data_IF_361722915927
#
_entry.id   IF_361722915927
#
_cell.length_a   1.000
_cell.length_b   1.000
_cell.length_c   1.000
_cell.angle_alpha   90.00
_cell.angle_beta   90.00
_cell.angle_gamma   90.00
#
_symmetry.space_group_name_H-M   'P 1'
#
loop_
_entity.id
_entity.type
_entity.pdbx_description
1 polymer ?
#
# COMPACT_ATOMS: atom_id res chain seq x y z
N UNK A 1 -16.92 5.92 23.71
CA UNK A 1 -16.27 5.60 22.73
C UNK A 1 -15.52 4.11 23.13
N UNK A 2 -15.44 3.01 22.66
CA UNK A 2 -14.86 2.06 22.91
C UNK A 2 -13.57 2.24 22.05
N UNK A 3 -12.55 2.13 23.05
CA UNK A 3 -10.64 2.33 22.62
C UNK A 3 -10.52 1.16 21.82
N UNK A 4 -9.67 1.60 20.73
CA UNK A 4 -9.45 0.73 19.50
C UNK A 4 -8.25 -0.35 20.24
N UNK A 5 -8.90 -1.69 20.30
CA UNK A 5 -7.47 -2.78 20.64
C UNK A 5 -6.47 -2.28 20.48
N UNK A 6 -6.15 -2.13 19.34
CA UNK A 6 -4.73 -1.98 18.43
C UNK A 6 -3.91 -0.55 19.11
N UNK A 7 -4.80 0.44 19.67
CA UNK A 7 -3.90 1.33 20.25
C UNK A 7 -3.79 1.45 21.20
N UNK A 8 -4.29 0.65 22.48
CA UNK A 8 -4.44 -0.45 23.58
C UNK A 8 -2.96 -1.17 23.66
N UNK A 9 -2.96 -2.01 22.73
CA UNK A 9 -1.87 -3.08 22.62
C UNK A 9 -0.29 -2.53 22.25
N UNK A 10 -0.65 -1.44 21.24
CA UNK A 10 0.58 -0.77 20.72
C UNK A 10 0.82 0.42 22.52
N UNK A 11 0.48 0.82 23.46
CA UNK A 11 0.83 1.91 24.16
C UNK A 11 1.16 0.49 25.40
N UNK A 12 0.74 -0.88 25.24
CA UNK A 12 0.78 -1.42 26.32
C UNK A 12 2.55 -2.48 25.91
N UNK A 13 2.85 -2.31 24.48
CA UNK A 13 4.22 -3.08 24.25
C UNK A 13 4.71 -1.68 23.88
N UNK A 14 4.62 -0.05 24.08
CA UNK A 14 5.53 0.97 24.44
C UNK A 14 6.30 0.56 26.10
N UNK A 15 5.39 0.22 26.88
CA UNK A 15 5.35 0.56 28.23
C UNK A 15 6.03 -1.04 29.04
N UNK A 16 6.37 -1.79 27.77
CA UNK A 16 6.86 -3.40 28.24
C UNK A 16 8.60 -3.12 27.73
N UNK A 17 8.84 -2.35 26.23
CA UNK A 17 9.39 -1.90 25.85
C UNK A 17 10.58 -1.27 26.55
N UNK A 18 9.96 -0.27 27.41
CA UNK A 18 10.51 0.79 28.15
C UNK A 18 10.71 0.48 29.46
N UNK A 19 9.98 -1.00 30.51
CA UNK A 19 10.69 -1.74 31.16
C UNK A 19 11.57 -2.45 31.47
N UNK A 20 11.56 -3.26 30.17
CA UNK A 20 13.13 -4.11 29.82
C UNK A 20 13.96 -2.74 29.40
N UNK A 21 14.03 -2.27 29.15
CA UNK A 21 15.28 -1.33 28.79
C UNK A 21 15.63 -0.38 30.41
N UNK A 22 14.70 -0.40 31.21
CA UNK A 22 15.17 -0.10 32.85
C UNK A 22 15.78 -1.07 33.69
N UNK A 23 14.98 -2.43 32.98
CA UNK A 23 15.62 -3.44 33.77
C UNK A 23 17.26 -3.74 33.42
N UNK A 24 17.88 -3.84 31.66
CA UNK A 24 18.72 -4.05 31.42
C UNK A 24 19.83 -3.39 32.10
N UNK A 25 20.82 -4.17 33.08
CA UNK A 25 22.06 -3.84 33.17
C UNK A 25 23.00 -2.60 31.87
N UNK A 26 23.43 -1.93 32.12
CA UNK A 26 24.22 -1.14 31.48
C UNK A 26 25.34 -1.42 31.00
N UNK A 27 25.51 -2.41 29.95
CA UNK A 27 26.74 -2.84 29.42
C UNK A 27 27.99 -2.16 29.63
N UNK A 28 29.33 -2.14 30.32
CA UNK A 28 30.20 -1.32 29.96
C UNK A 28 30.66 -0.78 28.64
N UNK A 29 31.05 0.38 28.53
CA UNK A 29 31.14 1.26 26.84
C UNK A 29 33.06 0.64 27.03
N UNK A 30 33.10 -0.38 26.61
CA UNK A 30 34.16 -1.08 26.14
C UNK A 30 34.68 -0.23 25.21
N UNK A 31 35.56 0.44 24.80
CA UNK A 31 36.41 1.48 23.96
C UNK A 31 37.64 0.77 24.15
N UNK A 32 37.19 0.25 22.45
CA UNK A 32 37.89 -0.77 21.60
C UNK A 32 37.46 -0.85 20.47
N UNK A 33 38.24 0.40 19.34
CA UNK A 33 38.18 0.61 17.84
C UNK A 33 38.89 -1.12 17.80
N UNK A 34 37.84 -1.68 16.39
CA UNK A 34 38.46 -3.34 15.93
C UNK A 34 37.61 -2.88 14.72
N UNK A 35 38.01 -2.51 13.62
CA UNK A 35 37.14 -2.55 11.93
C UNK A 35 37.49 -4.03 12.18
N UNK A 36 36.39 -4.82 12.66
CA UNK A 36 36.37 -5.90 11.84
C UNK A 36 35.46 -6.10 10.45
N UNK A 37 35.42 -6.40 9.28
CA UNK A 37 34.63 -6.81 8.02
C UNK A 37 34.52 -8.14 8.08
N UNK A 38 33.29 -7.86 8.01
CA UNK A 38 32.12 -9.27 8.26
C UNK A 38 32.37 -9.53 6.71
N UNK A 39 32.94 -10.47 5.95
CA UNK A 39 32.55 -11.14 5.04
C UNK A 39 30.75 -11.74 4.87
N UNK A 40 29.89 -11.17 4.11
CA UNK A 40 28.63 -11.06 4.37
C UNK A 40 28.35 -12.80 3.88
N UNK A 41 27.78 -13.64 4.89
CA UNK A 41 27.12 -14.50 4.25
C UNK A 41 25.33 -14.60 4.30
N UNK A 42 25.45 -14.91 2.60
CA UNK A 42 24.21 -14.85 1.94
C UNK A 42 22.61 -15.20 3.06
N UNK A 43 21.95 -14.10 3.26
CA UNK A 43 20.89 -14.42 3.91
C UNK A 43 20.15 -15.52 2.90
N UNK A 44 19.53 -16.40 3.46
CA UNK A 44 18.41 -17.17 2.92
C UNK A 44 17.12 -16.98 2.75
N UNK A 45 16.46 -17.03 2.02
CA UNK A 45 15.23 -16.86 1.38
C UNK A 45 14.36 -17.68 2.03
N UNK A 46 13.85 -17.52 3.01
CA UNK A 46 12.51 -17.81 3.46
C UNK A 46 11.41 -18.44 2.51
N UNK A 47 11.31 -19.46 2.24
CA UNK A 47 10.29 -19.72 1.15
C UNK A 47 8.82 -19.54 1.09
N UNK A 48 8.49 -19.03 0.07
CA UNK A 48 7.28 -18.12 0.08
C UNK A 48 5.76 -19.23 -0.13
N UNK A 49 5.85 -20.25 0.36
CA UNK A 49 4.36 -21.11 0.48
C UNK A 49 3.42 -20.53 1.43
N UNK A 50 3.86 -20.01 2.70
CA UNK A 50 2.65 -19.44 3.51
C UNK A 50 1.55 -18.78 3.64
N UNK A 51 2.10 -18.01 2.19
CA UNK A 51 0.79 -16.53 2.11
C UNK A 51 -0.67 -16.90 1.76
N UNK A 52 -1.17 -17.99 1.68
CA UNK A 52 -1.93 -19.06 1.24
C UNK A 52 -3.15 -19.11 2.41
N UNK A 53 -3.20 -18.40 3.81
CA UNK A 53 -3.75 -19.02 5.05
C UNK A 53 -4.53 -18.14 5.91
N UNK A 54 -4.40 -16.32 5.75
CA UNK A 54 -4.85 -15.51 6.71
C UNK A 54 -6.11 -15.35 6.35
N UNK A 55 -7.02 -15.66 6.36
CA UNK A 55 -8.52 -15.68 6.55
C UNK A 55 -8.77 -16.02 7.94
N UNK A 56 -8.62 -15.29 9.03
CA UNK A 56 -9.15 -15.62 10.38
C UNK A 56 -8.46 -15.30 11.38
N UNK A 57 -6.75 -15.18 11.48
CA UNK A 57 -6.46 -15.23 12.75
C UNK A 57 -6.69 -13.90 13.26
N UNK A 58 -6.73 -13.30 14.86
CA UNK A 58 -6.50 -11.91 15.03
C UNK A 58 -4.76 -11.87 14.86
N UNK A 59 -4.75 -11.12 14.27
CA UNK A 59 -3.35 -10.74 13.60
C UNK A 59 -3.01 -10.02 15.38
N UNK A 60 -2.13 -10.47 16.10
CA UNK A 60 -1.39 -10.00 17.10
C UNK A 60 -0.49 -9.20 16.80
N UNK A 61 -0.15 -8.29 17.42
CA UNK A 61 0.59 -6.62 17.57
C UNK A 61 1.75 -6.92 17.13
N UNK A 62 2.58 -7.55 18.10
CA UNK A 62 4.05 -8.69 17.65
C UNK A 62 3.92 -8.92 15.88
N UNK A 63 3.27 -9.72 15.66
CA UNK A 63 3.46 -10.17 14.00
C UNK A 63 3.04 -9.22 13.27
N UNK A 64 2.53 -8.10 13.26
CA UNK A 64 2.40 -6.91 12.56
C UNK A 64 3.77 -6.22 12.67
N UNK A 65 4.19 -5.48 13.86
CA UNK A 65 5.69 -5.21 13.61
C UNK A 65 7.05 -5.66 13.22
N UNK A 66 6.62 -7.37 13.79
CA UNK A 66 7.97 -8.41 13.09
C UNK A 66 7.59 -8.23 11.32
N UNK A 67 6.49 -8.31 10.78
CA UNK A 67 5.87 -8.83 9.35
C UNK A 67 6.60 -7.42 8.55
N UNK A 68 6.34 -6.26 8.93
CA UNK A 68 6.28 -4.88 8.50
C UNK A 68 7.95 -4.32 8.32
N UNK A 69 8.51 -4.70 9.68
CA UNK A 69 9.92 -4.08 10.37
C UNK A 69 10.02 -3.01 10.68
N UNK A 70 8.67 -3.11 11.44
CA UNK A 70 8.28 -1.75 12.18
C UNK A 70 9.20 -2.20 13.38
N UNK A 71 10.80 -1.64 13.49
CA UNK A 71 10.82 -1.28 15.08
C UNK A 71 10.83 -0.01 16.10
N UNK A 72 9.40 0.03 16.68
CA UNK A 72 9.31 0.78 17.82
C UNK A 72 10.26 1.60 18.83
N UNK A 73 11.75 0.84 18.50
CA UNK A 73 12.55 1.36 19.51
C UNK A 73 13.51 1.84 18.70
N UNK A 74 13.70 1.77 17.33
CA UNK A 74 15.11 2.27 16.82
C UNK A 74 14.72 3.64 16.14
N UNK A 75 14.16 4.86 16.90
CA UNK A 75 14.08 6.22 16.46
C UNK A 75 15.38 6.74 17.57
N UNK A 76 15.35 6.71 18.62
CA UNK A 76 16.71 7.21 19.91
C UNK A 76 17.15 5.88 20.46
N UNK A 77 18.11 5.93 20.74
CA UNK A 77 19.12 4.92 21.53
C UNK A 77 18.22 4.70 23.21
N UNK A 78 17.76 3.45 23.90
CA UNK A 78 16.52 3.45 24.52
C UNK A 78 17.17 3.62 26.17
N UNK A 79 17.92 4.75 26.31
CA UNK A 79 18.50 5.16 27.71
C UNK A 79 16.88 4.73 28.46
N UNK A 80 17.50 4.64 30.15
CA UNK A 80 16.51 3.95 30.87
C UNK A 80 15.90 5.87 31.28
N UNK A 81 16.54 6.51 31.58
CA UNK A 81 15.37 8.30 30.87
C UNK A 81 14.67 7.85 30.13
N UNK A 82 15.15 7.96 29.36
CA UNK A 82 13.96 8.03 28.03
C UNK A 82 13.22 7.09 28.22
N UNK A 83 13.63 5.63 28.40
CA UNK A 83 12.50 4.75 28.92
C UNK A 83 11.22 4.71 29.92
N UNK A 84 12.04 5.54 31.14
CA UNK A 84 11.17 6.02 32.03
C UNK A 84 9.82 7.02 31.42
N UNK A 85 10.28 8.36 30.75
CA UNK A 85 9.81 9.16 30.31
C UNK A 85 8.68 8.89 29.23
N UNK A 86 9.05 7.95 28.29
CA UNK A 86 8.02 6.69 27.12
C UNK A 86 7.07 6.62 27.72
N UNK A 87 7.08 5.49 29.09
CA UNK A 87 6.26 4.96 29.64
C UNK A 87 5.29 5.71 30.40
N UNK A 88 5.61 7.08 30.42
CA UNK A 88 4.89 7.84 31.36
C UNK A 88 3.95 8.66 30.18
N UNK A 89 4.28 9.03 29.23
CA UNK A 89 3.94 9.58 27.83
C UNK A 89 2.57 8.40 27.99
N UNK A 90 2.88 6.92 27.56
CA UNK A 90 2.23 6.46 27.12
C UNK A 90 0.47 5.68 27.97
N UNK A 91 1.28 6.19 29.48
CA UNK A 91 0.25 6.10 30.35
C UNK A 91 -0.30 7.06 30.14
N UNK A 92 -0.14 8.26 29.99
CA UNK A 92 -0.90 9.99 29.84
C UNK A 92 -1.82 9.46 29.07
N UNK A 93 -1.22 9.27 27.59
CA UNK A 93 -2.45 9.13 26.59
C UNK A 93 -3.22 7.99 26.77
N UNK A 94 -2.83 6.92 27.40
CA UNK A 94 -3.96 5.68 27.71
C UNK A 94 -5.53 6.46 28.16
N UNK A 95 -4.78 7.14 29.89
CA UNK A 95 -6.08 7.77 30.66
C UNK A 95 -6.48 9.06 30.14
N UNK A 96 -6.46 9.35 28.87
CA UNK A 96 -6.37 10.79 27.83
C UNK A 96 -7.49 9.92 26.99
N UNK A 97 -7.49 8.37 26.28
CA UNK A 97 -8.59 7.82 25.98
C UNK A 97 -9.18 7.41 26.84
N UNK A 98 -8.98 6.96 28.14
CA UNK A 98 -10.47 6.58 29.29
C UNK A 98 -11.24 7.64 29.32
N UNK A 99 -10.72 9.14 28.99
CA UNK A 99 -11.37 10.30 29.64
C UNK A 99 -11.25 10.67 31.06
N UNK A 100 -9.96 9.98 31.18
CA UNK A 100 -9.70 10.10 32.66
C UNK A 100 -8.73 11.72 32.94
N UNK A 101 -8.52 12.33 31.81
CA UNK A 101 -7.63 13.42 31.72
C UNK A 101 -8.53 14.84 31.04
N UNK A 102 -8.04 16.03 31.70
CA UNK A 102 -8.93 17.29 31.29
C UNK A 102 -7.67 17.75 29.70
N UNK A 103 -8.40 18.37 29.00
CA UNK A 103 -8.11 19.03 27.93
C UNK A 103 -6.68 19.99 28.21
N UNK A 104 -7.15 20.74 29.44
CA UNK A 104 -6.33 21.76 30.05
C UNK A 104 -5.13 21.08 30.52
N UNK A 105 -5.36 19.56 31.10
CA UNK A 105 -4.30 18.68 31.52
C UNK A 105 -3.32 17.83 30.42
N UNK A 106 -3.97 17.79 29.61
CA UNK A 106 -3.05 17.99 27.90
C UNK A 106 -2.43 18.93 27.32
N UNK A 107 -2.87 20.61 27.70
CA UNK A 107 -2.30 21.53 27.65
C UNK A 107 -0.96 22.12 28.08
N UNK A 108 -1.02 21.93 29.58
CA UNK A 108 -0.16 21.81 30.56
C UNK A 108 1.01 20.63 30.71
N UNK A 109 1.00 19.74 30.07
CA UNK A 109 1.70 18.70 29.85
C UNK A 109 2.67 18.74 28.49
N UNK A 110 1.58 19.35 27.58
CA UNK A 110 2.60 20.38 26.37
C UNK A 110 3.44 21.00 26.08
N UNK A 111 3.15 22.02 27.32
CA UNK A 111 3.76 22.94 27.50
C UNK A 111 5.34 22.91 28.15
N UNK A 112 5.31 21.28 28.75
CA UNK A 112 6.69 20.84 29.13
C UNK A 112 7.34 20.66 28.11
N UNK A 113 8.59 20.84 27.76
CA UNK A 113 9.24 20.84 26.29
C UNK A 113 9.95 19.45 26.49
N UNK A 114 10.19 18.69 27.34
CA UNK A 114 10.50 17.54 27.66
C UNK A 114 9.58 15.91 27.49
N UNK A 115 8.83 16.21 27.94
CA UNK A 115 7.30 15.78 27.97
C UNK A 115 6.66 15.81 26.74
N UNK A 116 6.40 16.74 26.31
CA UNK A 116 5.62 17.03 24.74
C UNK A 116 6.44 16.11 23.31
N UNK A 117 7.83 15.74 23.56
CA UNK A 117 8.88 15.00 22.60
C UNK A 117 8.18 13.99 23.19
N UNK A 118 7.96 13.76 24.31
CA UNK A 118 7.46 12.05 24.57
C UNK A 118 6.73 12.06 24.04
N UNK A 119 5.62 12.59 24.44
CA UNK A 119 4.07 12.30 24.06
C UNK A 119 3.99 12.55 22.47
N UNK A 120 4.70 13.58 21.13
CA UNK A 120 4.98 13.19 20.24
C UNK A 120 5.51 11.77 19.66
N UNK A 121 6.70 11.33 20.63
CA UNK A 121 6.97 10.09 20.12
C UNK A 121 6.03 8.64 20.27
N UNK A 122 4.93 8.97 21.54
CA UNK A 122 3.94 8.18 21.64
C UNK A 122 2.57 8.22 20.71
N UNK A 123 2.52 9.63 20.50
CA UNK A 123 1.57 9.07 18.96
C UNK A 123 2.47 8.67 17.71
N UNK A 124 3.43 9.47 17.09
CA UNK A 124 3.84 8.68 15.99
C UNK A 124 3.81 7.24 16.21
N UNK A 125 4.02 6.67 16.98
CA UNK A 125 4.12 5.00 17.61
C UNK A 125 2.98 4.81 17.14
N UNK A 126 1.52 5.63 17.76
CA UNK A 126 0.85 5.34 17.34
C UNK A 126 0.18 5.08 16.21
N UNK A 127 0.80 6.09 15.53
CA UNK A 127 0.14 6.67 13.95
C UNK A 127 0.76 5.48 13.17
N UNK A 128 1.78 5.14 13.40
CA UNK A 128 2.74 3.69 12.58
C UNK A 128 2.08 2.67 12.91
N UNK A 129 1.81 2.13 14.12
CA UNK A 129 1.08 0.95 14.19
C UNK A 129 -0.43 0.76 13.54
N UNK A 130 -1.31 1.91 13.89
CA UNK A 130 -2.56 1.93 12.63
C UNK A 130 -2.28 1.95 11.05
N UNK A 131 -1.18 2.34 10.97
CA UNK A 131 -0.41 2.39 9.65
C UNK A 131 -0.36 1.18 8.99
N UNK A 132 0.56 0.24 9.66
CA UNK A 132 0.47 -0.79 9.21
C UNK A 132 -0.65 -1.93 9.44
N UNK A 133 -1.34 -1.72 10.31
CA UNK A 133 -2.71 -2.35 10.36
C UNK A 133 -3.88 -2.21 8.61
N UNK A 134 -3.30 -1.38 8.28
CA UNK A 134 -4.30 -0.80 7.02
C UNK A 134 -3.25 -1.79 6.07
N UNK A 135 -4.18 -2.64 5.05
CA UNK A 135 -3.33 -3.65 3.83
C UNK A 135 -3.94 -3.16 2.37
N UNK A 136 -3.12 -1.99 2.19
CA UNK A 136 -3.52 -1.30 0.91
C UNK A 136 -3.58 -2.19 -0.26
N UNK A 137 -4.31 -2.77 -0.96
CA UNK A 137 -5.23 -3.37 -2.17
C UNK A 137 -4.18 -3.87 -3.27
N UNK A 138 -3.57 -2.23 -3.48
CA UNK A 138 -3.24 -2.20 -4.62
C UNK A 138 -1.42 -2.79 -4.71
N UNK A 139 -0.88 -3.19 -3.38
CA UNK A 139 0.28 -3.36 -3.09
C UNK A 139 0.21 -5.09 -3.75
N UNK A 140 -0.63 -5.90 -3.95
CA UNK A 140 -1.06 -7.09 -4.30
C UNK A 140 -1.01 -7.36 -6.43
N UNK A 141 -1.01 -6.51 -6.80
CA UNK A 141 -0.37 -6.62 -8.22
C UNK A 141 -0.44 -5.46 -8.60
N UNK A 142 0.42 -4.31 -8.30
CA UNK A 142 1.11 -3.58 -8.52
C UNK A 142 2.46 -3.69 -8.21
N UNK A 143 3.51 -3.21 -8.70
CA UNK A 143 5.11 -3.58 -8.32
C UNK A 143 5.65 -2.04 -7.54
N UNK A 144 5.94 -2.81 -6.22
CA UNK A 144 6.82 -2.27 -5.28
C UNK A 144 8.06 -1.63 -5.58
N UNK A 145 8.72 -0.26 -5.43
CA UNK A 145 9.98 0.14 -5.41
C UNK A 145 9.99 1.39 -4.52
N UNK A 146 11.32 1.29 -4.19
CA UNK A 146 12.16 2.31 -3.03
C UNK A 146 13.14 2.96 -4.35
N UNK A 147 12.76 4.33 -3.78
CA UNK A 147 13.68 5.41 -4.90
C UNK A 147 14.28 6.18 -3.77
N UNK A 148 15.58 6.80 -4.31
CA UNK A 148 16.77 7.31 -3.58
C UNK A 148 16.20 8.53 -3.27
N UNK A 149 15.65 9.83 -3.98
CA UNK A 149 15.47 10.93 -4.32
C UNK A 149 14.62 11.31 -4.98
N UNK A 150 13.67 12.91 -4.81
CA UNK A 150 13.04 13.17 -5.57
C UNK A 150 12.79 13.54 -7.14
N UNK A 151 14.15 12.81 -7.71
CA UNK A 151 14.17 13.37 -8.87
C UNK A 151 13.95 12.12 -9.96
N UNK A 152 13.09 12.17 -11.30
CA UNK A 152 12.71 11.41 -12.70
C UNK A 152 13.59 10.04 -12.24
N UNK A 153 12.99 9.18 -11.89
CA UNK A 153 14.12 7.57 -11.92
C UNK A 153 13.24 6.99 -13.16
N UNK A 154 14.30 6.33 -14.07
CA UNK A 154 14.07 5.43 -14.84
C UNK A 154 13.74 3.93 -14.52
N UNK A 155 12.60 3.66 -14.74
CA UNK A 155 12.51 1.96 -14.91
C UNK A 155 12.74 1.44 -15.80
N UNK A 156 13.99 0.60 -16.43
CA UNK A 156 14.04 -0.18 -17.53
C UNK A 156 14.16 -1.49 -17.38
N UNK A 157 12.89 -2.24 -18.30
CA UNK A 157 12.98 -3.37 -18.80
C UNK A 157 13.76 -3.39 -19.80
N UNK A 158 14.79 -4.46 -19.62
CA UNK A 158 15.31 -5.27 -20.95
C UNK A 158 15.13 -6.08 -21.27
N UNK A 159 14.44 -6.15 -22.54
CA UNK A 159 13.83 -7.73 -23.95
C UNK A 159 15.23 -8.40 -23.55
N UNK A 160 15.30 -9.28 -23.51
CA UNK A 160 15.90 -10.34 -23.10
C UNK A 160 16.15 -11.21 -25.04
N UNK A 161 16.76 -11.21 -25.90
CA UNK A 161 16.80 -11.57 -27.16
C UNK A 161 15.93 -12.93 -27.47
N UNK A 162 15.81 -13.84 -28.17
CA UNK A 162 15.21 -14.73 -28.81
C UNK A 162 15.51 -16.64 -28.61
N UNK A 163 15.17 -17.20 -28.56
CA UNK A 163 15.56 -18.45 -28.52
C UNK A 163 16.90 -18.70 -29.04
N UNK A 164 17.71 -19.33 -27.80
CA UNK A 164 19.03 -19.85 -28.17
C UNK A 164 19.04 -20.67 -29.95
N UNK A 165 19.34 -19.91 -30.89
CA UNK A 165 20.09 -20.75 -31.99
C UNK A 165 21.12 -22.00 -31.69
N UNK A 166 20.80 -22.85 -32.56
CA UNK A 166 21.45 -24.08 -32.80
C UNK A 166 23.06 -23.73 -33.43
N UNK A 167 23.87 -23.57 -32.60
CA UNK A 167 26.00 -23.66 -33.25
C UNK A 167 26.29 -24.68 -33.33
N UNK A 168 26.74 -24.84 -34.83
CA UNK A 168 27.33 -25.88 -35.35
C UNK A 168 28.90 -26.06 -34.98
N UNK A 169 29.15 -27.29 -34.69
CA UNK A 169 30.46 -27.54 -33.89
C UNK A 169 31.88 -26.28 -34.88
N UNK A 170 32.48 -25.57 -34.10
CA UNK A 170 33.55 -24.80 -34.79
C UNK A 170 32.68 -23.50 -35.30
N UNK A 171 31.04 -23.44 -35.13
CA UNK A 171 30.70 -22.03 -35.42
C UNK A 171 29.96 -21.12 -34.35
N UNK A 172 30.53 -19.83 -35.07
CA UNK A 172 29.98 -18.72 -34.06
C UNK A 172 28.68 -18.40 -33.18
N UNK A 173 29.01 -17.84 -31.88
CA UNK A 173 27.69 -17.48 -31.70
C UNK A 173 26.99 -16.23 -31.89
N UNK A 174 26.05 -16.01 -32.18
CA UNK A 174 24.80 -15.26 -32.91
C UNK A 174 25.37 -14.24 -31.29
N UNK A 175 25.94 -13.02 -31.64
CA UNK A 175 25.51 -11.87 -30.78
C UNK A 175 23.98 -11.35 -31.14
N UNK A 176 22.90 -11.41 -30.28
CA UNK A 176 21.80 -10.39 -29.86
C UNK A 176 21.82 -9.00 -29.38
N UNK A 177 21.30 -7.95 -30.21
CA UNK A 177 21.53 -6.72 -29.58
C UNK A 177 20.24 -6.40 -28.11
N UNK A 178 20.73 -5.95 -27.03
CA UNK A 178 19.36 -6.12 -25.83
C UNK A 178 18.54 -4.81 -26.21
N UNK A 179 17.63 -4.46 -26.18
CA UNK A 179 16.50 -3.74 -26.54
C UNK A 179 16.27 -3.08 -25.07
N UNK A 180 16.37 -1.79 -24.47
CA UNK A 180 15.96 -1.21 -23.77
C UNK A 180 14.44 -0.48 -23.52
N UNK A 181 13.31 -0.81 -23.19
CA UNK A 181 12.32 0.17 -22.95
C UNK A 181 12.16 0.69 -21.33
N UNK A 182 11.88 2.05 -21.22
CA UNK A 182 12.01 2.72 -20.01
C UNK A 182 10.92 3.48 -20.17
N UNK A 183 10.04 3.66 -18.74
CA UNK A 183 9.41 4.42 -18.33
C UNK A 183 10.35 5.21 -16.94
N UNK A 184 9.33 6.61 -17.11
CA UNK A 184 10.05 7.55 -15.87
C UNK A 184 9.06 8.22 -15.09
N UNK A 185 8.97 7.96 -13.57
CA UNK A 185 8.32 8.52 -12.62
C UNK A 185 8.76 9.51 -11.91
N UNK A 186 8.53 10.40 -10.76
CA UNK A 186 9.20 10.66 -9.63
C UNK A 186 7.90 10.20 -8.48
N UNK A 187 8.36 10.60 -7.31
CA UNK A 187 7.73 10.49 -5.72
C UNK A 187 7.36 11.74 -5.94
N UNK A 188 6.33 12.39 -4.91
CA UNK A 188 6.47 13.82 -4.62
C UNK A 188 5.96 13.71 -3.00
N UNK A 189 6.01 14.64 -2.26
CA UNK A 189 5.74 14.97 -1.23
C UNK A 189 4.23 15.00 -0.63
N UNK A 190 3.20 14.30 0.04
CA UNK A 190 2.09 14.61 0.55
C UNK A 190 1.65 14.92 1.93
N UNK A 191 1.32 16.02 2.47
CA UNK A 191 0.80 15.91 3.64
C UNK A 191 -0.19 17.34 4.04
N UNK A 192 -1.12 17.13 4.62
CA UNK A 192 -2.16 17.63 5.60
C UNK A 192 -1.90 18.09 6.88
N UNK A 193 -2.62 19.27 7.15
CA UNK A 193 -2.05 19.93 8.64
C UNK A 193 -3.76 19.89 9.34
N UNK A 194 -3.67 19.41 10.83
CA UNK A 194 -4.66 19.66 11.80
C UNK A 194 -4.08 20.03 12.59
N UNK A 195 -4.59 21.33 13.04
CA UNK A 195 -4.54 22.14 14.24
C UNK A 195 -5.39 21.96 14.93
N UNK A 196 -5.24 22.30 16.47
CA UNK A 196 -5.83 21.83 17.57
C UNK A 196 -6.00 23.28 18.52
N UNK A 197 -7.64 23.82 18.06
CA UNK A 197 -7.85 25.13 18.02
C UNK A 197 -8.06 25.48 19.97
N UNK A 198 -7.77 26.92 20.17
CA UNK A 198 -7.91 27.46 21.93
C UNK A 198 -9.37 26.67 21.69
N UNK A 199 -10.07 27.10 20.53
CA UNK A 199 -11.71 26.97 21.13
C UNK A 199 -11.82 25.03 21.62
N UNK A 200 -11.22 24.01 20.76
CA UNK A 200 -11.55 22.64 20.90
C UNK A 200 -10.72 23.05 22.58
N UNK A 201 -9.66 23.51 23.20
CA UNK A 201 -8.75 22.98 24.51
C UNK A 201 -10.00 23.79 25.27
N UNK A 202 -10.57 25.16 24.94
CA UNK A 202 -11.22 25.66 26.29
C UNK A 202 -12.63 24.41 26.39
N UNK A 203 -13.55 24.68 25.65
CA UNK A 203 -14.54 23.46 25.42
C UNK A 203 -13.81 21.91 25.95
N UNK A 204 -13.06 21.46 26.23
CA UNK A 204 -12.32 20.16 26.90
C UNK A 204 -12.48 19.37 25.54
N UNK A 205 -12.60 19.41 24.15
CA UNK A 205 -12.80 18.49 23.34
C UNK A 205 -11.33 17.38 23.74
N UNK A 206 -11.92 16.73 23.66
CA UNK A 206 -10.50 15.57 24.43
C UNK A 206 -10.34 14.97 23.48
N UNK A 207 -11.80 14.26 22.76
CA UNK A 207 -11.42 13.37 21.34
C UNK A 207 -11.26 13.66 20.39
N UNK A 208 -11.23 15.16 19.91
CA UNK A 208 -9.94 15.85 18.77
C UNK A 208 -8.74 15.84 19.12
N UNK A 209 -8.40 15.64 20.31
CA UNK A 209 -6.93 15.24 20.26
C UNK A 209 -6.53 14.06 20.32
N UNK A 210 -7.20 12.79 20.89
CA UNK A 210 -7.38 11.53 21.11
C UNK A 210 -7.27 10.67 19.62
N UNK A 211 -8.23 11.78 18.46
CA UNK A 211 -8.38 10.74 17.21
C UNK A 211 -7.46 11.27 16.03
N UNK A 212 -6.29 12.21 16.39
CA UNK A 212 -5.88 12.60 15.58
C UNK A 212 -4.14 11.75 15.17
N UNK A 213 -4.38 10.60 15.39
CA UNK A 213 -3.20 9.42 14.91
C UNK A 213 -3.80 8.78 13.87
N UNK A 214 -5.44 8.24 14.41
CA UNK A 214 -6.44 7.16 13.69
C UNK A 214 -6.35 8.57 12.29
N UNK A 215 -6.69 9.97 12.44
CA UNK A 215 -7.40 10.66 11.03
C UNK A 215 -5.78 10.92 10.30
N UNK A 216 -4.48 10.72 10.74
CA UNK A 216 -3.42 11.31 9.97
C UNK A 216 -2.88 9.32 9.64
N UNK A 217 -3.07 8.56 9.90
CA UNK A 217 -3.16 7.17 9.40
C UNK A 217 -4.04 6.92 8.32
N UNK A 218 -4.77 7.41 8.42
CA UNK A 218 -5.70 6.94 7.32
C UNK A 218 -5.95 7.84 6.29
N UNK A 219 -6.21 8.87 6.37
CA UNK A 219 -5.47 10.07 5.40
C UNK A 219 -4.31 9.75 5.09
N UNK A 220 -3.40 9.49 5.37
CA UNK A 220 -2.04 8.86 4.46
C UNK A 220 -2.15 7.59 3.80
N UNK A 221 -2.98 6.21 3.85
CA UNK A 221 -3.37 5.22 3.46
C UNK A 221 -4.16 5.56 1.98
N UNK A 222 -5.50 6.48 2.44
CA UNK A 222 -6.13 6.85 1.51
C UNK A 222 -5.38 7.73 0.35
N UNK A 223 -4.92 8.19 0.61
CA UNK A 223 -3.40 9.36 -0.28
C UNK A 223 -2.94 8.21 -1.32
N UNK A 224 -2.16 7.06 -0.35
CA UNK A 224 -1.30 6.47 -1.56
C UNK A 224 -3.21 5.02 -2.18
N UNK A 225 -3.95 5.01 -1.96
CA UNK A 225 -4.89 4.24 -2.53
C UNK A 225 -5.60 5.21 -3.73
N UNK A 226 -5.94 6.21 -3.45
CA UNK A 226 -5.98 7.03 -4.38
C UNK A 226 -5.03 7.28 -5.79
N UNK A 227 -3.73 7.45 -5.47
CA UNK A 227 -2.56 7.56 -6.26
C UNK A 227 -2.14 6.43 -6.88
N UNK A 228 -2.23 5.39 -6.34
CA UNK A 228 -2.38 3.66 -7.10
C UNK A 228 -2.75 3.60 -8.14
N UNK A 229 -4.08 4.02 -7.34
CA UNK A 229 -5.71 3.61 -8.36
C UNK A 229 -5.78 4.43 -9.66
N UNK A 230 -4.93 6.03 -9.67
CA UNK A 230 -4.75 6.68 -11.04
C UNK A 230 -3.85 6.53 -11.72
N UNK A 231 -3.08 5.34 -11.48
CA UNK A 231 -2.15 4.89 -12.28
C UNK A 231 -2.82 3.81 -13.33
N UNK A 232 -3.84 3.32 -12.90
CA UNK A 232 -4.82 2.37 -13.69
C UNK A 232 -6.09 2.75 -14.43
N UNK A 233 -6.41 3.37 -13.33
CA UNK A 233 -8.15 4.03 -13.45
C UNK A 233 -8.21 4.49 -14.95
N UNK A 234 -9.00 4.36 -15.89
CA UNK A 234 -9.34 4.66 -16.69
C UNK A 234 -8.27 5.31 -17.74
N UNK A 235 -7.40 4.74 -17.83
CA UNK A 235 -5.85 5.20 -18.20
C UNK A 235 -5.70 4.56 -19.87
N UNK A 236 -6.08 5.49 -20.57
CA UNK A 236 -6.30 5.48 -22.16
C UNK A 236 -4.92 5.29 -22.62
N UNK A 237 -4.02 5.33 -22.18
CA UNK A 237 -2.17 4.88 -22.37
C UNK A 237 -1.83 3.80 -22.30
N UNK A 238 -2.30 3.46 -21.09
CA UNK A 238 -2.43 1.94 -20.72
C UNK A 238 -3.20 0.78 -20.99
N UNK A 239 -4.32 0.90 -21.70
CA UNK A 239 -5.37 0.43 -22.18
C UNK A 239 -5.91 1.17 -23.21
N UNK A 240 -5.89 0.35 -24.41
CA UNK A 240 -5.70 0.80 -25.98
C UNK A 240 -6.28 -0.56 -26.61
N UNK A 241 -7.04 -0.17 -27.80
CA UNK A 241 -7.20 -0.88 -28.49
C UNK A 241 -6.23 -1.36 -29.69
N UNK A 242 -5.17 -0.47 -29.85
CA UNK A 242 -4.37 -0.55 -30.74
C UNK A 242 -2.37 -0.35 -30.25
N UNK A 243 -2.45 -1.36 -29.23
CA UNK A 243 -1.31 -1.72 -28.82
C UNK A 243 -0.64 -2.50 -29.66
N UNK A 244 0.77 -1.49 -30.82
CA UNK A 244 1.94 -2.40 -31.71
C UNK A 244 2.93 -2.78 -30.90
N UNK A 245 2.93 -4.25 -31.01
CA UNK A 245 4.41 -4.76 -30.76
C UNK A 245 4.70 -6.00 -31.96
N UNK A 246 6.32 -5.71 -32.33
CA UNK A 246 6.51 -6.59 -33.93
C UNK A 246 5.92 -6.36 -35.17
N UNK A 247 5.08 -5.83 -35.14
CA UNK A 247 4.31 -5.52 -36.37
C UNK A 247 2.76 -5.84 -36.17
N UNK A 248 2.44 -6.39 -35.13
CA UNK A 248 1.60 -7.16 -35.00
C UNK A 248 0.16 -5.99 -34.08
N UNK A 249 -0.86 -5.93 -34.10
CA UNK A 249 -2.02 -4.73 -33.17
C UNK A 249 -2.52 -6.09 -32.10
N UNK A 250 -2.84 -5.24 -30.48
CA UNK A 250 -3.10 -5.71 -29.55
C UNK A 250 -4.09 -5.09 -29.19
N UNK A 251 -5.19 -5.83 -28.37
CA UNK A 251 -6.34 -4.87 -27.64
C UNK A 251 -6.37 -5.33 -26.00
N UNK A 252 -5.94 -4.58 -25.40
CA UNK A 252 -6.33 -4.96 -23.84
C UNK A 252 -7.17 -4.05 -23.50
N UNK A 253 -8.64 -3.52 -23.98
CA UNK A 253 -9.13 -2.74 -23.97
C UNK A 253 -10.65 -3.32 -24.70
N UNK A 254 -11.73 -3.86 -23.61
CA UNK A 254 -13.10 -3.62 -24.28
C UNK A 254 -14.00 -2.80 -23.43
N UNK A 255 -15.43 -3.45 -23.92
CA UNK A 255 -16.35 -2.36 -23.58
C UNK A 255 -17.55 -3.46 -22.75
N UNK A 256 -17.52 -4.59 -22.70
CA UNK A 256 -18.36 -5.77 -22.07
C UNK A 256 -18.23 -5.89 -20.56
N UNK A 257 -19.48 -5.71 -20.54
CA UNK A 257 -20.25 -5.91 -18.69
C UNK A 257 -19.23 -7.04 -18.53
N UNK A 258 -19.50 -7.11 -16.63
CA UNK A 258 -18.82 -8.19 -16.37
C UNK A 258 -19.18 -9.62 -16.08
N UNK A 259 -19.21 -10.71 -17.07
CA UNK A 259 -19.95 -11.67 -17.55
C UNK A 259 -18.93 -12.98 -17.37
N UNK A 260 -19.39 -13.88 -16.80
CA UNK A 260 -19.33 -15.56 -16.73
C UNK A 260 -17.68 -15.30 -18.68
N UNK A 261 -18.82 -15.20 -19.39
CA UNK A 261 -18.40 -15.30 -21.22
C UNK A 261 -17.19 -13.60 -21.13
N UNK A 262 -17.61 -12.92 -20.85
CA UNK A 262 -16.40 -11.62 -21.14
C UNK A 262 -15.55 -12.28 -20.15
N UNK A 263 -15.05 -12.54 -18.95
CA UNK A 263 -14.11 -12.79 -18.34
C UNK A 263 -13.17 -13.93 -18.54
N UNK A 264 -14.00 -14.71 -19.32
CA UNK A 264 -13.20 -15.95 -20.51
C UNK A 264 -12.50 -15.23 -21.22
N UNK A 265 -13.17 -14.37 -22.23
CA UNK A 265 -12.79 -14.01 -23.28
C UNK A 265 -11.66 -13.21 -23.07
N UNK A 266 -11.25 -12.11 -22.09
CA UNK A 266 -10.44 -11.36 -21.27
C UNK A 266 -9.34 -12.30 -21.28
N UNK A 267 -9.74 -13.18 -20.46
CA UNK A 267 -8.40 -14.20 -20.10
C UNK A 267 -8.07 -14.75 -20.71
N UNK A 268 -8.40 -15.26 -21.95
CA UNK A 268 -8.25 -15.99 -23.86
C UNK A 268 -7.42 -14.92 -24.20
N UNK A 269 -7.63 -13.15 -24.06
CA UNK A 269 -7.32 -12.68 -24.93
C UNK A 269 -5.64 -12.16 -23.76
N UNK A 270 -5.53 -12.24 -22.98
CA UNK A 270 -4.82 -12.23 -22.19
C UNK A 270 -3.21 -12.68 -22.11
N UNK A 271 -4.04 -14.25 -21.98
CA UNK A 271 -2.74 -15.41 -22.98
C UNK A 271 -2.18 -15.17 -24.50
N UNK A 272 -2.96 -14.78 -24.90
CA UNK A 272 -2.57 -14.41 -26.50
C UNK A 272 -1.32 -13.41 -26.62
N UNK A 273 -1.53 -12.51 -25.49
CA UNK A 273 -0.31 -11.63 -25.94
C UNK A 273 0.96 -11.80 -25.75
N UNK A 274 1.95 -11.11 -26.93
CA UNK A 274 3.04 -11.58 -27.24
C UNK A 274 4.32 -11.72 -26.23
N UNK A 275 5.18 -12.39 -25.95
CA UNK A 275 6.09 -11.96 -25.24
C UNK A 275 7.52 -11.04 -26.15
N UNK A 276 8.47 -11.06 -25.39
CA UNK A 276 9.62 -10.12 -26.43
C UNK A 276 10.05 -11.46 -27.81
N UNK A 277 10.62 -11.13 -28.78
CA UNK A 277 10.96 -11.92 -30.28
C UNK A 277 10.49 -13.42 -30.19
N UNK A 278 9.30 -13.77 -30.64
CA UNK A 278 8.59 -14.69 -30.49
C UNK A 278 8.70 -15.79 -29.15
N UNK A 279 8.75 -15.55 -28.02
CA UNK A 279 8.82 -16.08 -26.57
C UNK A 279 7.46 -15.99 -26.25
N UNK A 280 6.85 -16.80 -25.80
CA UNK A 280 5.06 -17.21 -25.39
C UNK A 280 5.62 -16.05 -24.17
N UNK A 281 4.97 -15.29 -23.69
CA UNK A 281 4.59 -14.40 -22.59
C UNK A 281 3.36 -15.38 -21.22
N UNK A 282 2.79 -16.45 -21.86
CA UNK A 282 2.21 -16.87 -20.96
C UNK A 282 2.07 -16.31 -19.58
N UNK A 283 0.90 -14.77 -20.08
CA UNK A 283 0.88 -14.27 -18.76
C UNK A 283 -0.28 -14.15 -18.26
N UNK A 284 -0.90 -15.52 -17.01
CA UNK A 284 -2.33 -15.74 -16.51
C UNK A 284 -2.63 -14.56 -15.44
N UNK A 285 -3.42 -13.74 -15.91
CA UNK A 285 -4.08 -12.54 -15.12
C UNK A 285 -4.61 -13.52 -13.49
N UNK A 286 -4.19 -12.87 -12.78
CA UNK A 286 -4.49 -13.42 -11.09
C UNK A 286 -5.53 -12.97 -10.67
N UNK A 287 -5.24 -11.03 -10.68
CA UNK A 287 -5.93 -10.56 -9.93
C UNK A 287 -7.54 -9.60 -10.93
N UNK A 288 -8.53 -9.73 -10.14
CA UNK A 288 -9.45 -9.08 -10.77
C UNK A 288 -9.94 -8.26 -10.06
N UNK A 289 -9.64 -7.13 -10.20
CA UNK A 289 -9.67 -5.82 -9.40
C UNK A 289 -11.26 -4.99 -10.05
N UNK A 290 -11.75 -5.20 -9.28
CA UNK A 290 -13.05 -4.34 -9.31
C UNK A 290 -13.82 -3.39 -8.46
N UNK A 291 -14.76 -2.22 -9.07
CA UNK A 291 -15.54 -0.98 -7.64
C UNK A 291 -16.79 -2.15 -7.28
N UNK A 292 -16.81 -1.11 -6.05
CA UNK A 292 -17.85 -1.72 -5.16
C UNK A 292 -19.14 -2.26 -5.48
N UNK A 293 -19.39 -1.74 -6.25
CA UNK A 293 -21.08 -1.81 -6.99
C UNK A 293 -21.08 -3.61 -7.39
N UNK A 294 -19.74 -3.98 -8.25
CA UNK A 294 -19.65 -5.29 -8.80
C UNK A 294 -18.92 -6.25 -7.62
N UNK A 295 -18.46 -5.82 -6.47
CA UNK A 295 -18.12 -6.82 -5.92
C UNK A 295 -18.88 -7.68 -5.32
N UNK A 296 -20.22 -7.79 -5.12
CA UNK A 296 -20.90 -9.14 -5.14
C UNK A 296 -21.06 -9.89 -6.11
N UNK A 297 -20.97 -9.68 -7.55
CA UNK A 297 -21.18 -10.04 -8.84
C UNK A 297 -19.63 -11.01 -9.54
N UNK A 298 -18.57 -10.54 -8.78
CA UNK A 298 -17.39 -10.56 -9.01
C UNK A 298 -17.42 -12.04 -8.18
N UNK A 299 -17.78 -11.76 -6.83
CA UNK A 299 -17.75 -13.11 -6.32
C UNK A 299 -18.58 -14.06 -6.36
N UNK A 300 -19.75 -14.00 -7.17
CA UNK A 300 -20.52 -15.08 -7.58
C UNK A 300 -20.10 -15.52 -8.54
N UNK A 301 -19.45 -14.92 -9.43
CA UNK A 301 -18.84 -15.48 -10.86
C UNK A 301 -17.81 -16.43 -10.59
N UNK A 302 -16.76 -15.87 -9.71
CA UNK A 302 -15.67 -17.02 -8.91
C UNK A 302 -16.15 -18.18 -8.20
N UNK A 303 -17.32 -18.18 -7.69
CA UNK A 303 -17.95 -18.84 -6.54
C UNK A 303 -18.34 -20.17 -6.97
N UNK A 304 -19.43 -20.01 -8.45
CA UNK A 304 -20.40 -20.30 -8.48
C UNK A 304 -19.50 -22.02 -9.73
N UNK A 305 -19.86 -22.93 -9.07
CA UNK A 305 -19.43 -24.26 -9.70
C UNK A 305 -20.46 -24.40 -11.14
N UNK A 306 -21.20 -23.92 -10.99
CA UNK A 306 -22.21 -24.79 -12.30
C UNK A 306 -22.56 -22.79 -13.16
N UNK A 307 -22.76 -22.76 -14.32
CA UNK A 307 -23.83 -22.01 -15.21
C UNK A 307 -24.62 -22.60 -15.79
N UNK A 308 -25.54 -22.61 -15.44
CA UNK A 308 -27.17 -23.43 -16.40
C UNK A 308 -26.87 -22.20 -18.28
N UNK A 309 -26.70 -23.16 -18.63
CA UNK A 309 -26.30 -23.04 -20.35
C UNK A 309 -27.75 -22.96 -20.75
N UNK A 310 -28.21 -22.27 -20.99
CA UNK A 310 -29.56 -22.26 -22.24
C UNK A 310 -28.63 -22.82 -23.20
N UNK A 311 -29.32 -24.70 -23.19
CA UNK A 311 -28.92 -25.36 -24.36
C UNK A 311 -29.52 -25.02 -25.37
N UNK A 312 -28.99 -25.08 -26.68
CA UNK A 312 -29.16 -25.21 -28.31
C UNK A 312 -30.23 -24.45 -28.81
N UNK A 313 -30.25 -24.28 -30.39
CA UNK A 313 -31.03 -23.67 -31.12
C UNK A 313 -32.09 -24.88 -30.90
N UNK A 314 -33.81 -24.53 -30.82
CA UNK A 314 -34.95 -25.00 -30.59
C UNK A 314 -35.29 -25.25 -32.43
N UNK A 315 -34.41 -26.02 -33.18
CA UNK A 315 -34.29 -26.57 -34.19
C UNK A 315 -35.51 -27.50 -34.35
N UNK A 316 -35.31 -28.29 -33.63
CA UNK A 316 -36.43 -29.54 -33.02
C UNK A 316 -37.68 -29.28 -32.59
N UNK A 317 -38.06 -28.21 -32.13
CA UNK A 317 -39.50 -28.21 -31.21
C UNK A 317 -39.45 -28.77 -29.79
N UNK A 318 -37.95 -29.20 -28.89
CA UNK A 318 -37.67 -29.62 -27.86
C UNK A 318 -37.80 -28.79 -27.18
N UNK A 319 -38.09 -28.49 -25.85
CA UNK A 319 -37.50 -27.29 -24.96
C UNK A 319 -36.27 -27.72 -24.33
N UNK A 320 -35.32 -26.50 -24.62
CA UNK A 320 -33.94 -25.85 -24.45
C UNK A 320 -33.54 -26.60 -22.40
N UNK A 321 -33.26 -27.68 -22.58
CA UNK A 321 -33.04 -28.07 -21.24
C UNK A 321 -31.57 -27.43 -20.83
N UNK A 322 -31.76 -26.75 -20.15
CA UNK A 322 -30.82 -26.15 -19.07
C UNK A 322 -29.99 -26.94 -18.50
N UNK A 323 -28.69 -27.00 -19.09
CA UNK A 323 -27.88 -27.96 -18.57
C UNK A 323 -26.40 -26.83 -17.64
N UNK A 324 -25.92 -28.13 -16.10
CA UNK A 324 -25.41 -27.50 -15.57
C UNK A 324 -23.88 -27.26 -16.10
N UNK A 325 -23.21 -26.67 -16.29
CA UNK A 325 -22.08 -26.30 -16.99
C UNK A 325 -20.93 -25.78 -16.43
N UNK A 326 -19.75 -26.77 -16.07
CA UNK A 326 -18.53 -25.92 -14.89
C UNK A 326 -18.24 -24.61 -15.67
N UNK A 327 -18.28 -23.34 -14.54
CA UNK A 327 -17.61 -22.08 -15.50
C UNK A 327 -16.25 -22.23 -16.21
N UNK A 328 -15.18 -23.21 -15.16
CA UNK A 328 -14.09 -23.70 -15.49
C UNK A 328 -13.06 -22.26 -15.24
N UNK A 329 -13.72 -21.42 -14.34
CA UNK A 329 -12.76 -20.32 -13.79
C UNK A 329 -12.86 -19.75 -12.64
N UNK A 330 -13.44 -20.97 -11.41
CA UNK A 330 -13.15 -20.67 -10.76
C UNK A 330 -11.82 -21.00 -9.66
N UNK A 331 -11.54 -20.04 -8.82
CA UNK A 331 -10.76 -20.49 -7.92
C UNK A 331 -9.12 -19.98 -8.88
N UNK A 332 -9.48 -19.30 -10.11
CA UNK A 332 -8.29 -18.80 -10.96
C UNK A 332 -8.07 -17.20 -10.17
N UNK A 333 -9.07 -16.51 -9.76
CA UNK A 333 -8.59 -15.02 -9.90
C UNK A 333 -9.21 -15.00 -8.47
N UNK A 334 -8.10 -13.88 -7.80
CA UNK A 334 -8.42 -13.29 -6.68
C UNK A 334 -9.66 -11.86 -7.01
N UNK A 335 -10.29 -11.36 -6.45
CA UNK A 335 -11.28 -10.65 -6.32
C UNK A 335 -10.62 -9.30 -5.12
N UNK A 336 -10.46 -7.88 -5.53
CA UNK A 336 -9.74 -6.82 -5.18
C UNK A 336 -11.07 -5.80 -5.13
N UNK A 337 -11.34 -5.54 -3.85
CA UNK A 337 -12.33 -4.28 -4.30
C UNK A 337 -11.61 -3.04 -4.21
N UNK A 338 -12.06 -1.98 -5.29
CA UNK A 338 -11.15 -0.99 -4.58
C UNK A 338 -12.07 0.24 -4.91
N UNK A 339 -12.46 0.94 -3.69
CA UNK A 339 -13.32 1.69 -3.82
C UNK A 339 -12.83 3.20 -4.57
N UNK A 340 -11.46 3.57 -5.02
CA UNK A 340 -11.42 4.82 -6.06
C UNK A 340 -11.57 4.33 -7.53
N UNK A 341 -11.75 3.44 -7.72
CA UNK A 341 -12.14 3.57 -8.58
C UNK A 341 -13.60 3.85 -9.54
N UNK A 342 -14.96 4.23 -8.58
CA UNK A 342 -15.73 5.65 -9.32
C UNK A 342 -15.46 6.88 -9.08
N UNK A 343 -14.74 7.10 -7.81
CA UNK A 343 -14.00 8.37 -7.35
C UNK A 343 -13.27 8.89 -8.96
N UNK A 344 -12.57 8.12 -9.42
CA UNK A 344 -11.90 8.34 -10.23
C UNK A 344 -12.19 8.63 -11.94
N UNK A 345 -12.86 7.44 -12.12
CA UNK A 345 -13.54 7.13 -13.17
C UNK A 345 -14.90 7.36 -13.13
N UNK A 346 -15.78 8.69 -12.76
CA UNK A 346 -16.97 9.10 -12.75
C UNK A 346 -17.89 8.78 -14.05
N UNK A 347 -17.54 8.50 -15.16
CA UNK A 347 -18.18 7.79 -16.29
C UNK A 347 -18.86 6.52 -16.23
N UNK A 348 -17.54 5.62 -16.08
CA UNK A 348 -18.22 4.05 -16.36
C UNK A 348 -17.51 3.44 -14.88
N UNK A 349 -17.00 4.13 -13.75
CA UNK A 349 -16.22 3.36 -12.36
C UNK A 349 -17.12 3.12 -12.27
N UNK A 350 -18.50 2.64 -11.60
CA UNK A 350 -19.51 1.69 -11.34
C UNK A 350 -19.49 0.40 -12.14
N UNK A 351 -18.95 -0.08 -13.40
CA UNK A 351 -19.22 -0.73 -14.21
C UNK A 351 -18.18 -1.68 -14.00
N UNK A 352 -17.03 -0.37 -14.76
CA UNK A 352 -15.31 -0.73 -14.72
C UNK A 352 -15.02 -1.92 -14.63
N UNK A 353 -14.27 -2.58 -15.09
CA UNK A 353 -13.36 -4.14 -14.32
C UNK A 353 -12.40 -4.15 -15.09
N UNK A 354 -11.25 -4.57 -13.90
CA UNK A 354 -10.06 -5.08 -14.62
C UNK A 354 -9.18 -6.29 -14.03
N UNK A 355 -8.37 -6.79 -15.05
CA UNK A 355 -7.57 -8.01 -14.75
C UNK A 355 -5.93 -7.66 -14.71
N UNK A 356 -5.57 -7.92 -13.86
CA UNK A 356 -3.80 -7.76 -13.92
C UNK A 356 -3.44 -9.45 -13.44
N UNK A 357 -2.20 -9.34 -14.11
CA UNK A 357 -1.00 -10.53 -13.56
C UNK A 357 -0.27 -9.63 -12.57
N UNK A 358 0.48 -11.24 -12.18
CA UNK A 358 1.49 -10.90 -10.64
C UNK A 358 2.47 -10.41 -11.38
N UNK A 359 2.89 -9.04 -10.64
CA UNK A 359 3.91 -8.22 -10.72
C UNK A 359 5.50 -8.78 -10.87
N UNK A 360 5.77 -9.97 -11.39
CA UNK A 360 6.98 -10.71 -11.13
C UNK A 360 7.89 -10.37 -12.59
N UNK A 361 6.97 -10.63 -13.60
CA UNK A 361 8.02 -10.42 -14.80
C UNK A 361 7.68 -9.56 -15.73
N UNK A 362 6.55 -9.15 -15.93
CA UNK A 362 5.82 -7.55 -16.67
C UNK A 362 4.92 -6.95 -15.56
N UNK A 363 4.61 -5.49 -15.01
CA UNK A 363 3.84 -5.27 -14.25
C UNK A 363 2.92 -3.86 -15.25
N UNK A 364 2.12 -3.73 -14.74
CA UNK A 364 1.05 -2.38 -15.50
C UNK A 364 1.26 -1.19 -14.75
N UNK A 365 1.62 -1.40 -13.46
CA UNK A 365 1.77 -0.23 -13.08
C UNK A 365 3.13 -0.28 -11.95
N UNK A 366 3.74 0.57 -11.40
CA UNK A 366 5.22 0.85 -10.44
C UNK A 366 4.75 1.75 -9.52
N UNK A 367 4.69 1.79 -8.33
CA UNK A 367 4.91 2.47 -7.38
C UNK A 367 5.71 2.79 -6.55
N UNK A 368 6.06 3.46 -5.87
CA UNK A 368 7.69 3.93 -5.25
C UNK A 368 7.32 4.78 -3.94
N UNK A 369 8.15 4.66 -2.85
CA UNK A 369 8.25 5.32 -1.81
C UNK A 369 9.55 5.73 -1.41
N UNK A 370 9.69 6.81 -0.88
CA UNK A 370 11.27 7.39 -0.56
C UNK A 370 12.28 6.28 0.30
N UNK A 371 13.57 6.28 -0.21
CA UNK A 371 13.88 5.14 0.53
C UNK A 371 14.46 5.83 2.44
N UNK A 372 14.02 5.43 3.20
CA UNK A 372 14.13 6.19 4.58
C UNK A 372 12.67 6.65 5.26
N UNK A 373 11.78 7.08 3.81
CA UNK A 373 10.78 8.00 4.64
C UNK A 373 9.44 7.15 3.53
N UNK A 374 9.47 5.68 3.71
CA UNK A 374 8.22 4.41 3.65
C UNK A 374 7.25 4.50 4.54
N UNK A 375 7.04 5.20 5.80
CA UNK A 375 6.07 5.32 6.47
C UNK A 375 5.70 6.78 6.18
N UNK A 376 4.32 7.46 7.32
CA UNK A 376 4.42 8.26 7.57
C UNK A 376 4.60 8.95 8.25
N UNK A 377 5.10 10.28 8.41
CA UNK A 377 5.82 11.08 9.62
C UNK A 377 4.67 12.22 10.10
N UNK A 378 4.80 12.50 11.75
CA UNK A 378 4.11 13.38 12.31
C UNK A 378 5.39 14.38 12.66
N UNK A 379 4.40 16.15 12.79
CA UNK A 379 5.42 17.11 12.94
C UNK A 379 4.52 17.93 13.55
N UNK A 380 5.00 18.72 14.92
CA UNK A 380 4.33 19.11 16.07
C UNK A 380 4.85 20.54 15.20
N UNK A 381 4.45 21.70 15.30
CA UNK A 381 4.82 23.11 15.00
C UNK A 381 5.25 23.43 16.72
N UNK A 382 6.17 24.57 16.41
CA UNK A 382 7.03 24.61 17.75
C UNK A 382 6.24 26.28 18.27
N UNK A 383 6.02 26.29 19.26
CA UNK A 383 5.23 27.80 19.49
C UNK A 383 5.98 28.97 18.86
N UNK A 384 5.51 30.33 17.97
CA UNK A 384 6.19 31.31 17.81
C UNK A 384 5.70 32.52 18.33
N UNK A 385 4.86 32.23 19.82
CA UNK A 385 4.14 33.36 20.41
C UNK A 385 4.73 33.35 21.65
N UNK A 386 4.84 34.69 22.44
CA UNK A 386 4.89 34.53 23.70
C UNK A 386 4.10 35.58 24.62
N UNK A 387 3.72 35.21 25.93
CA UNK A 387 2.78 35.89 26.80
C UNK A 387 3.51 37.29 27.32
N UNK A 388 3.35 38.46 27.00
CA UNK A 388 3.60 39.51 27.41
C UNK A 388 3.68 39.60 29.36
N UNK A 389 2.85 38.62 29.80
CA UNK A 389 2.11 38.28 31.40
C UNK A 389 3.15 37.39 32.20
N UNK A 390 3.82 36.67 31.51
CA UNK A 390 4.60 35.31 31.60
C UNK A 390 3.92 34.32 31.03
N UNK A 391 4.75 33.31 31.39
CA UNK A 391 4.07 31.92 30.93
C UNK A 391 4.38 31.38 29.55
N UNK A 392 4.67 30.11 29.28
CA UNK A 392 4.80 29.24 28.05
C UNK A 392 3.82 29.38 27.06
N UNK A 393 3.39 29.51 25.98
CA UNK A 393 2.48 29.30 25.27
C UNK A 393 2.92 28.64 24.09
N UNK A 394 2.18 27.87 23.64
CA UNK A 394 2.47 26.03 22.66
C UNK A 394 1.56 26.98 21.50
N UNK A 395 1.03 27.64 21.48
CA UNK A 395 0.08 28.65 20.49
C UNK A 395 0.52 29.02 19.58
N UNK A 396 0.34 29.36 18.28
CA UNK A 396 0.72 30.27 16.82
C UNK A 396 -0.04 31.32 17.38
N UNK A 397 1.12 32.40 17.14
CA UNK A 397 0.78 33.79 17.01
C UNK A 397 -0.60 34.31 16.23
N UNK A 398 -1.06 33.44 14.80
CA UNK A 398 -1.33 34.30 14.07
C UNK A 398 -3.05 33.57 14.08
N UNK A 399 -3.12 32.21 14.45
CA UNK A 399 -4.34 31.44 14.32
C UNK A 399 -4.77 30.74 16.00
N UNK A 400 -4.04 30.98 16.98
CA UNK A 400 -4.19 30.50 18.26
C UNK A 400 -4.58 29.03 18.39
N UNK A 401 -3.86 28.45 17.69
CA UNK A 401 -3.41 27.03 17.81
C UNK A 401 -2.36 26.16 17.73
N UNK A 402 -2.39 24.50 17.80
CA UNK A 402 -1.17 24.00 18.14
C UNK A 402 -1.69 23.13 16.62
N UNK A 403 -0.21 23.61 16.05
CA UNK A 403 -0.30 23.15 14.43
C UNK A 403 0.18 21.50 14.79
N UNK A 404 -0.20 20.47 14.49
CA UNK A 404 0.41 19.16 13.94
C UNK A 404 0.05 18.65 12.09
N UNK A 405 1.29 18.32 11.93
CA UNK A 405 0.84 17.68 10.62
C UNK A 405 1.68 16.40 10.43
N UNK A 406 1.12 15.50 8.95
CA UNK A 406 1.41 14.62 8.52
C UNK A 406 2.11 15.07 7.55
N UNK A 407 3.03 14.05 6.62
CA UNK A 407 3.74 13.84 5.75
C UNK A 407 4.12 12.92 5.62
N UNK A 408 4.15 12.35 3.91
CA UNK A 408 4.08 10.98 3.83
C UNK A 408 4.79 11.35 1.88
N UNK A 409 5.26 10.23 1.60
CA UNK A 409 6.09 10.82 0.06
C UNK A 409 5.91 9.49 -0.68
N UNK A 410 4.92 9.27 -1.53
CA UNK A 410 4.57 8.16 -2.43
C UNK A 410 4.83 8.92 -4.02
N UNK A 411 4.13 8.06 -4.82
CA UNK A 411 4.67 8.01 -6.27
C UNK A 411 4.67 6.69 -7.11
N UNK A 412 4.29 7.30 -8.38
CA UNK A 412 4.48 6.40 -9.55
C UNK A 412 4.00 6.28 -10.74
N UNK A 413 4.11 5.62 -11.81
CA UNK A 413 2.82 5.27 -12.73
C UNK A 413 2.91 4.33 -13.58
N UNK A 414 2.05 4.33 -14.80
CA UNK A 414 1.90 3.24 -15.67
C UNK A 414 3.08 2.80 -16.25
N UNK A 415 3.39 1.29 -16.80
CA UNK A 415 4.72 1.00 -16.95
C UNK A 415 3.64 0.38 -18.53
N UNK A 416 3.45 1.64 -19.07
CA UNK A 416 3.09 1.07 -20.57
C UNK A 416 4.41 1.29 -21.52
N UNK A 417 5.34 2.11 -21.71
CA UNK A 417 6.51 2.33 -22.88
C UNK A 417 7.19 1.10 -22.32
N UNK A 418 7.27 0.48 -21.18
CA UNK A 418 7.96 -0.70 -20.67
C UNK A 418 7.57 -2.11 -21.62
N UNK A 419 6.09 -1.87 -21.94
CA UNK A 419 5.22 -2.87 -22.43
C UNK A 419 4.04 -3.40 -21.46
N UNK A 420 3.82 -2.53 -20.10
CA UNK A 420 2.93 -2.87 -19.18
C UNK A 420 1.72 -3.29 -19.62
N UNK A 421 0.97 -2.55 -20.42
CA UNK A 421 -0.15 -2.91 -21.20
C UNK A 421 -0.19 -4.26 -21.43
N UNK A 422 0.73 -5.34 -21.14
CA UNK A 422 0.37 -6.86 -21.54
C UNK A 422 0.15 -7.70 -20.43
N UNK A 423 0.44 -6.44 -18.90
CA UNK A 423 -0.03 -7.27 -17.96
C UNK A 423 -1.17 -7.02 -17.21
N UNK A 424 -1.73 -6.21 -18.36
CA UNK A 424 -3.63 -5.95 -17.52
C UNK A 424 -4.11 -5.84 -18.38
N UNK A 425 -5.76 -5.65 -17.96
CA UNK A 425 -6.77 -5.97 -19.19
C UNK A 425 -8.15 -4.78 -18.40
N UNK A 426 -8.53 -4.04 -19.28
CA UNK A 426 -9.83 -3.20 -19.21
C UNK A 426 -10.75 -4.02 -20.08
N UNK A 427 -12.15 -3.73 -19.00
CA UNK A 427 -13.53 -3.25 -20.03
C UNK A 427 -14.37 -1.91 -18.44
N UNK A 428 -14.87 -1.39 -19.69
CA UNK A 428 -15.48 -0.36 -18.92
C UNK A 428 -17.05 -0.83 -18.55
N UNK A 429 -17.63 -1.81 -19.14
CA UNK A 429 -18.52 -2.11 -18.95
C UNK A 429 -19.80 -1.68 -19.50
N UNK A 430 -20.08 -1.04 -20.10
CA UNK A 430 -21.05 -0.57 -21.10
C UNK A 430 -21.96 -1.05 -21.85
N UNK A 431 -21.52 -2.58 -22.42
CA UNK A 431 -22.08 -3.03 -23.21
C UNK A 431 -22.60 -4.33 -23.04
#
# INVERSE_FOLDING_TARGET
>A
MAIDDITLQTLEHIEEAASEAINTPAQPEDGGETVRESQGEPRSQAPMEELGSYAGEQINSEVIFAREGLNLTQKRPMTPQYARGLAEAARFYRRALEGRVSMRQVQEVMMSSEFSVLLGDTLDRVLLAKYATYSPTYRRFLRGRTVRDFRAVGSVRRNTGGRLSPVPEGGDYRQEGLTEESFTYAVKKYGKGYPLTWEMIVNDDLDAFTSLPDDMADDAVQTEMYLASSFYVANTTLFATNHSHEGATYSNKDTAALTVTALKAAINNMLKFPGDKDKPLNNMPVFLVVPPALAIEAARILSSEFLIVSGGDATDGAPAVAQPSRTGIEGMLRVIVDPYIPVIDTTNGHTSWYLFCEPRRIHAAEYAFLRGYEQPQVFKRMANAMRLGGGQVEEDFDTDSIGYKVRHVFGGSHANAAGGWRAAYWSDGTA
#
